data_IF_531519700763
#
_entry.id   IF_531519700763
#
_cell.length_a   1.000
_cell.length_b   1.000
_cell.length_c   1.000
_cell.angle_alpha   90.00
_cell.angle_beta   90.00
_cell.angle_gamma   90.00
#
_symmetry.space_group_name_H-M   'P 1'
#
loop_
_entity.id
_entity.type
_entity.pdbx_description
1 polymer ?
#
# COMPACT_ATOMS: atom_id res chain seq x y z
N UNK A 1 21.25 16.06 23.52
CA UNK A 1 19.78 16.01 22.48
C UNK A 1 18.95 15.38 23.16
N UNK A 2 18.19 16.17 22.88
CA UNK A 2 16.61 16.36 23.35
C UNK A 2 16.03 14.59 22.85
N UNK A 3 15.16 13.76 23.48
CA UNK A 3 15.19 12.54 22.95
C UNK A 3 13.47 12.61 22.49
N UNK A 4 13.05 12.48 21.25
CA UNK A 4 11.55 12.70 20.88
C UNK A 4 10.79 11.88 21.70
N UNK A 5 11.19 10.21 21.92
CA UNK A 5 10.24 9.79 22.81
C UNK A 5 9.15 10.03 23.68
N UNK A 6 9.69 10.95 24.62
CA UNK A 6 9.03 11.94 25.67
C UNK A 6 7.50 12.78 25.15
N UNK A 7 8.77 13.80 24.12
CA UNK A 7 7.18 14.29 23.61
C UNK A 7 5.82 13.05 22.94
N UNK A 8 6.39 12.10 22.28
CA UNK A 8 5.83 11.69 21.30
C UNK A 8 4.98 10.70 22.24
N UNK A 9 5.43 10.12 23.43
CA UNK A 9 4.81 8.92 24.03
C UNK A 9 4.02 10.11 25.07
N UNK A 10 3.83 11.10 25.08
CA UNK A 10 2.59 11.99 25.86
C UNK A 10 1.69 12.13 24.59
N UNK A 11 1.63 12.85 23.63
CA UNK A 11 0.97 13.04 22.81
C UNK A 11 -0.23 11.80 21.90
N UNK A 12 0.30 11.03 22.09
CA UNK A 12 -0.14 9.39 21.39
C UNK A 12 -0.03 8.59 22.09
N UNK A 13 0.74 8.20 23.02
CA UNK A 13 0.61 6.66 23.60
C UNK A 13 -0.04 6.60 25.53
N UNK A 14 -0.26 7.80 25.55
CA UNK A 14 -0.48 8.04 27.30
C UNK A 14 -1.67 7.76 27.46
N UNK A 15 -2.60 8.28 26.65
CA UNK A 15 -4.18 8.14 26.39
C UNK A 15 -4.70 6.90 25.94
N UNK A 16 -5.65 6.40 26.57
CA UNK A 16 -5.87 5.07 25.66
C UNK A 16 -6.58 5.41 24.50
N UNK A 17 -7.61 6.29 24.69
CA UNK A 17 -8.27 6.59 23.35
C UNK A 17 -7.68 7.27 22.35
N UNK A 18 -6.80 8.16 22.49
CA UNK A 18 -6.38 8.36 21.95
C UNK A 18 -5.10 7.38 21.17
N UNK A 19 -4.79 7.29 21.80
CA UNK A 19 -3.79 6.00 21.58
C UNK A 19 -4.81 4.82 20.32
N UNK A 20 -5.95 4.43 20.79
CA UNK A 20 -6.76 3.63 19.72
C UNK A 20 -7.41 4.47 18.52
N UNK A 21 -7.56 5.73 18.50
CA UNK A 21 -7.19 6.62 17.80
C UNK A 21 -6.48 6.88 16.70
N UNK A 22 -5.13 6.88 17.14
CA UNK A 22 -3.92 6.54 16.63
C UNK A 22 -3.76 5.21 15.53
N UNK A 23 -4.11 4.06 16.72
CA UNK A 23 -4.23 3.07 16.37
C UNK A 23 -4.79 2.89 14.35
N UNK A 24 -6.09 2.67 14.58
CA UNK A 24 -6.95 2.87 13.83
C UNK A 24 -6.71 4.00 12.73
N UNK A 25 -6.34 5.36 12.96
CA UNK A 25 -5.64 6.45 11.56
C UNK A 25 -4.70 5.88 10.94
N UNK A 26 -3.30 5.20 12.00
CA UNK A 26 -2.38 4.57 11.70
C UNK A 26 -2.77 3.22 10.52
N UNK A 27 -3.33 2.67 10.64
CA UNK A 27 -4.00 1.26 10.09
C UNK A 27 -4.58 1.54 8.54
N UNK A 28 -5.60 2.73 8.62
CA UNK A 28 -6.12 3.36 7.24
C UNK A 28 -4.68 3.97 6.56
N UNK A 29 -4.24 4.19 6.78
CA UNK A 29 -2.96 5.28 6.37
C UNK A 29 -2.37 4.11 5.74
N UNK A 30 -1.72 2.96 6.51
CA UNK A 30 -0.95 2.08 6.36
C UNK A 30 -1.08 1.63 5.10
N UNK A 31 -2.53 0.95 5.60
CA UNK A 31 -3.21 0.10 4.35
C UNK A 31 -3.22 0.49 3.03
N UNK A 32 -3.62 2.08 2.91
CA UNK A 32 -3.44 2.42 1.47
C UNK A 32 -2.31 2.73 0.99
N UNK A 33 -0.89 3.04 1.43
CA UNK A 33 0.15 3.32 1.05
C UNK A 33 0.85 1.92 1.13
N UNK A 34 0.78 0.87 1.84
CA UNK A 34 1.19 -0.40 1.93
C UNK A 34 0.84 -0.95 0.63
N UNK A 35 -0.63 -1.01 0.29
CA UNK A 35 -1.09 -2.10 -1.01
C UNK A 35 -0.53 -0.92 -2.25
N UNK A 36 -0.34 0.20 -2.27
CA UNK A 36 -0.10 0.87 -3.43
C UNK A 36 1.28 0.57 -3.69
N UNK A 37 2.44 0.71 -2.53
CA UNK A 37 4.16 0.05 -2.36
C UNK A 37 3.67 -1.00 -3.17
N UNK A 38 3.41 -2.43 -2.83
CA UNK A 38 3.33 -3.56 -2.47
C UNK A 38 3.24 -4.04 -3.81
N UNK A 39 2.29 -3.41 -5.10
CA UNK A 39 1.43 -3.33 -6.11
C UNK A 39 3.03 -3.00 -6.86
N UNK A 40 3.22 -2.21 -6.90
CA UNK A 40 4.27 -1.45 -7.77
C UNK A 40 5.33 -1.84 -7.66
N UNK A 41 5.81 -2.56 -6.58
CA UNK A 41 6.83 -3.64 -6.42
C UNK A 41 6.64 -4.80 -7.21
N UNK A 42 5.70 -5.54 -6.76
CA UNK A 42 5.40 -6.49 -7.64
C UNK A 42 4.95 -6.59 -9.31
N UNK A 43 4.86 -5.18 -9.60
CA UNK A 43 4.44 -5.09 -11.00
C UNK A 43 6.12 -4.69 -11.37
N UNK A 44 7.21 -3.81 -10.52
CA UNK A 44 8.04 -3.87 -11.75
C UNK A 44 8.92 -5.15 -11.28
N UNK A 45 8.77 -5.92 -10.64
CA UNK A 45 9.41 -7.88 -10.54
C UNK A 45 8.63 -8.40 -11.83
N UNK A 46 7.72 -8.00 -12.15
CA UNK A 46 6.97 -9.64 -12.88
C UNK A 46 6.49 -8.28 -13.76
N UNK A 47 7.09 -7.36 -14.36
CA UNK A 47 7.03 -6.72 -16.08
C UNK A 47 6.84 -7.80 -16.89
N UNK A 48 5.99 -7.27 -17.99
CA UNK A 48 5.71 -8.14 -18.91
C UNK A 48 5.52 -9.86 -19.08
N UNK A 49 5.02 -9.95 -17.96
CA UNK A 49 4.50 -11.83 -17.47
C UNK A 49 3.25 -11.48 -17.09
N UNK A 50 2.46 -10.42 -16.56
CA UNK A 50 1.57 -9.76 -16.22
C UNK A 50 0.57 -9.85 -17.14
N UNK A 51 -1.25 -10.74 -16.87
CA UNK A 51 -2.28 -10.56 -17.52
C UNK A 51 -2.33 -8.84 -18.62
N UNK A 52 -2.26 -8.11 -17.66
CA UNK A 52 -2.52 -6.37 -17.54
C UNK A 52 -1.47 -6.04 -18.89
N UNK A 53 -0.41 -6.57 -18.95
CA UNK A 53 0.75 -6.17 -19.74
C UNK A 53 0.63 -6.98 -20.74
N UNK A 54 0.06 -8.15 -20.99
CA UNK A 54 0.26 -9.30 -22.37
C UNK A 54 -1.40 -9.20 -22.89
N UNK A 55 -2.04 -8.76 -21.83
CA UNK A 55 -3.73 -9.56 -22.65
C UNK A 55 -4.13 -8.75 -24.07
N UNK A 56 -3.56 -7.57 -24.37
CA UNK A 56 -3.87 -6.92 -25.97
C UNK A 56 -3.61 -8.20 -26.80
N UNK A 57 -2.49 -8.64 -26.65
CA UNK A 57 -2.15 -9.49 -28.12
C UNK A 57 -2.98 -10.76 -27.95
N UNK A 58 -3.83 -11.24 -26.38
CA UNK A 58 -4.81 -12.25 -26.75
C UNK A 58 -6.30 -11.72 -27.09
N UNK A 59 -6.12 -10.40 -27.05
CA UNK A 59 -7.37 -10.26 -27.18
C UNK A 59 -8.24 -9.52 -28.51
N UNK A 60 -6.89 -9.34 -29.28
CA UNK A 60 -6.78 -8.92 -30.89
C UNK A 60 -6.44 -10.04 -31.78
N UNK A 61 -5.47 -11.00 -30.79
CA UNK A 61 -5.96 -12.47 -31.68
C UNK A 61 -7.23 -13.10 -31.60
N UNK A 62 -7.90 -12.84 -30.85
CA UNK A 62 -9.57 -13.57 -30.35
C UNK A 62 -10.62 -12.98 -31.76
N UNK A 63 -10.37 -11.76 -31.81
CA UNK A 63 -10.73 -10.62 -32.51
C UNK A 63 -10.61 -10.80 -34.24
N UNK A 64 -9.23 -11.42 -34.45
CA UNK A 64 -9.03 -11.90 -35.70
C UNK A 64 -9.15 -12.99 -35.91
N UNK A 65 -9.63 -13.66 -35.24
CA UNK A 65 -9.98 -15.46 -35.29
C UNK A 65 -11.31 -15.56 -35.71
N UNK A 66 -12.12 -14.51 -35.35
CA UNK A 66 -13.31 -14.57 -36.02
C UNK A 66 -14.41 -13.69 -37.18
#
# INVERSE_FOLDING_TARGET
MSSASRPLYNFLFRKNYVFLGAVFGAAFGFEMAYDSITDRVWDSINKGRQWKDIRARYVEAADDDE
#
